data_IF_202918606702
#
_entry.id   IF_202918606702
#
_cell.length_a   1.000
_cell.length_b   1.000
_cell.length_c   1.000
_cell.angle_alpha   90.00
_cell.angle_beta   90.00
_cell.angle_gamma   90.00
#
_symmetry.space_group_name_H-M   'P 1'
#
loop_
_entity.id
_entity.type
_entity.pdbx_description
1 polymer ?
#
# COMPACT_ATOMS: atom_id res chain seq x y z
N UNK A 1 -8.84 10.78 11.61
CA UNK A 1 -9.59 9.76 10.95
C UNK A 1 -10.04 11.07 9.91
N UNK A 2 -11.34 10.64 8.94
CA UNK A 2 -11.26 11.35 7.85
C UNK A 2 -13.16 11.55 7.62
N UNK A 3 -13.59 12.83 6.83
CA UNK A 3 -14.94 12.57 6.57
C UNK A 3 -14.96 12.94 5.39
N UNK A 4 -14.20 12.90 4.33
CA UNK A 4 -14.33 13.34 2.88
C UNK A 4 -13.52 11.89 1.95
N UNK A 5 -13.88 11.09 2.33
CA UNK A 5 -13.45 9.75 2.23
C UNK A 5 -14.07 9.10 0.73
N UNK A 6 -13.42 9.46 -0.46
CA UNK A 6 -14.51 8.90 -1.74
C UNK A 6 -14.62 7.65 -1.56
N UNK A 7 -16.58 7.46 -2.34
CA UNK A 7 -17.26 5.67 -2.73
C UNK A 7 -15.88 5.20 -3.08
N UNK A 8 -15.59 3.60 -2.30
CA UNK A 8 -14.76 2.52 -2.34
C UNK A 8 -14.01 2.97 -1.74
N UNK A 9 -12.69 4.13 -1.49
CA UNK A 9 -12.08 4.83 -1.84
C UNK A 9 -10.52 3.82 -2.05
N UNK A 10 -10.58 3.83 -3.92
CA UNK A 10 -9.65 3.40 -4.83
C UNK A 10 -8.54 3.17 -4.23
N UNK A 11 -7.61 4.69 -3.60
CA UNK A 11 -6.52 4.17 -3.08
C UNK A 11 -6.16 3.99 -1.63
N UNK A 12 -7.39 3.85 -0.91
CA UNK A 12 -6.86 3.23 0.29
C UNK A 12 -6.10 4.16 1.39
N UNK A 13 -6.69 5.48 1.18
CA UNK A 13 -6.31 6.74 1.62
C UNK A 13 -6.88 6.86 3.15
N UNK A 14 -8.00 6.17 3.20
CA UNK A 14 -8.41 6.20 4.81
C UNK A 14 -7.42 5.77 5.88
N UNK A 15 -6.24 4.23 5.19
CA UNK A 15 -5.55 3.58 6.23
C UNK A 15 -6.06 3.29 7.50
N UNK A 16 -6.93 2.51 7.72
CA UNK A 16 -7.89 2.18 8.98
C UNK A 16 -6.69 0.75 9.42
N UNK A 17 -6.38 0.09 8.49
CA UNK A 17 -5.30 -0.59 9.29
C UNK A 17 -4.50 -0.06 9.92
N UNK A 18 -3.51 1.09 9.75
CA UNK A 18 -2.38 1.71 10.00
C UNK A 18 -3.05 2.12 11.42
N UNK A 19 -4.23 3.05 11.42
CA UNK A 19 -4.66 3.29 12.71
C UNK A 19 -5.11 2.17 13.96
N UNK A 20 -6.11 1.37 13.08
CA UNK A 20 -6.72 0.89 14.03
C UNK A 20 -5.99 -0.59 14.46
N UNK A 21 -5.05 -1.11 14.03
CA UNK A 21 -4.13 -2.39 14.28
C UNK A 21 -2.78 -1.67 14.44
N UNK A 22 -2.11 -1.33 13.49
CA UNK A 22 -0.56 -1.18 13.42
C UNK A 22 -0.37 -0.25 14.31
N UNK A 23 -0.69 1.08 15.04
CA UNK A 23 -0.41 2.28 15.85
C UNK A 23 -0.61 1.69 16.76
N UNK A 24 -1.67 0.53 17.18
CA UNK A 24 -2.40 0.35 18.55
C UNK A 24 -1.33 -0.91 18.94
N UNK A 25 -0.84 -1.58 18.07
CA UNK A 25 0.44 -2.82 18.71
C UNK A 25 1.87 -2.02 19.11
N UNK A 26 2.12 -0.72 18.39
CA UNK A 26 3.24 -0.50 18.94
C UNK A 26 3.17 0.53 19.89
N UNK A 27 2.00 1.11 20.41
CA UNK A 27 1.72 1.91 21.33
C UNK A 27 1.99 0.68 22.72
N UNK A 28 1.57 -0.44 22.67
CA UNK A 28 1.55 -1.65 23.26
C UNK A 28 3.49 -1.96 23.91
N UNK A 29 4.03 -1.29 23.10
CA UNK A 29 5.60 -1.34 23.03
C UNK A 29 5.61 -0.04 23.45
N UNK A 30 5.30 0.83 23.98
CA UNK A 30 5.82 2.24 24.18
C UNK A 30 5.80 2.97 23.14
N UNK A 31 5.71 3.00 21.82
CA UNK A 31 5.46 3.85 20.72
C UNK A 31 4.60 4.42 20.29
N UNK A 32 3.98 5.67 20.98
CA UNK A 32 3.00 5.97 20.79
C UNK A 32 3.74 6.95 19.83
N UNK A 33 3.24 7.59 18.75
CA UNK A 33 4.05 8.76 17.57
C UNK A 33 3.30 10.06 18.02
N UNK A 34 3.29 10.94 17.52
CA UNK A 34 2.82 12.40 16.82
C UNK A 34 3.08 11.82 15.09
N UNK A 35 1.77 11.94 14.81
CA UNK A 35 0.94 12.10 13.24
C UNK A 35 0.98 13.54 12.77
N UNK A 36 1.55 14.52 13.49
CA UNK A 36 1.63 15.88 12.89
C UNK A 36 -0.14 16.50 13.22
N UNK A 37 -0.98 16.37 13.81
CA UNK A 37 -2.02 16.65 13.60
C UNK A 37 -2.81 15.74 15.03
N UNK A 38 -3.48 16.40 16.16
CA UNK A 38 -4.23 15.64 17.15
C UNK A 38 -3.96 15.10 17.77
N UNK A 39 -2.64 16.08 18.71
CA UNK A 39 -1.46 15.35 19.42
C UNK A 39 -1.41 16.39 20.60
N UNK A 40 -1.05 16.09 21.55
CA UNK A 40 -0.60 16.70 22.73
C UNK A 40 0.91 16.36 23.67
N UNK A 41 1.60 17.09 23.46
CA UNK A 41 2.95 17.01 24.62
C UNK A 41 3.35 18.06 25.92
N UNK A 42 3.71 18.09 26.58
CA UNK A 42 3.91 18.71 27.96
C UNK A 42 5.39 19.29 26.85
N UNK A 43 5.25 21.24 27.29
CA UNK A 43 6.11 21.96 26.78
C UNK A 43 7.26 21.68 27.73
N UNK A 44 7.64 21.24 28.83
CA UNK A 44 8.80 20.54 29.21
C UNK A 44 9.51 19.59 28.31
N UNK A 45 8.94 18.67 27.87
CA UNK A 45 9.21 17.82 26.52
C UNK A 45 9.51 18.25 25.64
N UNK A 46 9.16 19.56 25.52
CA UNK A 46 9.73 19.83 23.60
C UNK A 46 11.02 20.71 24.24
N UNK A 47 11.20 21.18 25.45
CA UNK A 47 12.33 21.64 26.39
C UNK A 47 13.59 20.72 26.24
N UNK A 48 12.74 19.39 26.72
CA UNK A 48 14.08 18.70 26.99
C UNK A 48 14.91 18.01 25.88
N UNK A 49 13.79 17.85 24.58
CA UNK A 49 14.23 17.72 23.15
C UNK A 49 15.08 18.95 22.58
N UNK A 50 15.24 19.46 23.07
CA UNK A 50 15.81 20.82 22.57
C UNK A 50 15.04 21.56 21.58
N UNK A 51 13.46 21.30 20.80
CA UNK A 51 12.50 21.89 19.78
C UNK A 51 11.93 21.31 19.03
N UNK A 52 11.74 21.59 18.45
CA UNK A 52 11.11 20.54 17.20
C UNK A 52 12.30 20.11 15.80
N UNK A 53 12.56 19.47 15.23
CA UNK A 53 13.72 18.98 14.48
C UNK A 53 13.34 19.59 13.07
N UNK A 54 14.47 20.16 12.65
CA UNK A 54 14.51 20.74 11.36
C UNK A 54 15.08 20.14 10.21
N UNK A 55 15.72 19.26 10.95
CA UNK A 55 16.55 18.20 9.59
C UNK A 55 15.95 17.10 8.89
N UNK A 56 14.63 16.89 9.37
CA UNK A 56 13.76 15.84 9.42
C UNK A 56 12.37 16.59 8.06
N UNK A 57 12.12 15.77 7.01
CA UNK A 57 10.87 15.77 6.67
C UNK A 57 9.60 15.85 7.55
N UNK A 58 9.72 15.14 8.37
CA UNK A 58 8.41 14.29 9.59
C UNK A 58 9.14 14.65 10.64
N UNK A 59 8.79 16.21 11.12
CA UNK A 59 8.96 16.68 12.26
C UNK A 59 8.81 15.94 13.28
N UNK A 60 7.06 15.70 13.01
CA UNK A 60 6.25 15.20 13.96
C UNK A 60 7.14 13.55 14.54
N UNK A 61 7.10 12.88 13.79
CA UNK A 61 7.45 11.52 14.19
C UNK A 61 8.93 11.25 14.93
N UNK A 62 10.08 12.35 14.33
CA UNK A 62 11.06 12.34 14.80
C UNK A 62 10.99 12.81 16.18
N UNK A 63 10.28 14.10 16.00
CA UNK A 63 9.84 14.40 17.81
C UNK A 63 9.45 13.61 18.93
N UNK A 64 8.89 12.41 18.38
CA UNK A 64 8.47 11.34 19.47
C UNK A 64 9.64 10.50 19.54
N UNK A 65 10.20 9.89 18.20
CA UNK A 65 11.88 9.18 18.88
C UNK A 65 12.28 10.38 19.72
N UNK A 66 12.80 11.64 19.80
CA UNK A 66 13.64 12.24 20.87
C UNK A 66 12.99 11.95 21.92
N UNK A 67 11.34 12.39 21.88
CA UNK A 67 10.70 12.21 23.36
C UNK A 67 11.12 10.80 24.28
N UNK A 68 11.06 9.64 23.09
CA UNK A 68 11.11 8.46 23.98
C UNK A 68 12.87 8.75 24.45
N UNK A 69 13.80 9.33 23.62
CA UNK A 69 15.16 8.91 23.93
C UNK A 69 15.48 9.94 25.28
N UNK A 70 14.88 10.82 25.59
CA UNK A 70 14.83 11.32 26.51
C UNK A 70 14.05 10.59 27.38
N UNK A 71 13.23 9.27 27.52
CA UNK A 71 12.97 9.09 28.86
C UNK A 71 11.19 8.85 28.81
N UNK A 72 10.45 9.69 27.80
CA UNK A 72 9.30 10.45 28.14
C UNK A 72 8.40 9.11 27.72
N UNK A 73 7.71 8.66 28.38
CA UNK A 73 6.26 8.05 28.16
C UNK A 73 5.48 8.83 27.44
N UNK A 74 5.29 8.09 26.15
CA UNK A 74 4.08 8.37 24.99
C UNK A 74 3.14 7.38 25.05
N UNK A 75 1.89 7.98 24.27
CA UNK A 75 0.74 7.25 24.45
C UNK A 75 -0.47 7.44 23.01
N UNK A 76 -0.91 6.37 22.55
CA UNK A 76 -1.50 6.76 21.39
C UNK A 76 -3.12 6.25 21.92
N UNK A 77 -4.05 7.10 21.64
CA UNK A 77 -5.39 6.94 21.87
C UNK A 77 -6.20 6.66 20.41
N UNK A 78 -6.70 5.56 20.94
CA UNK A 78 -7.38 4.90 19.66
C UNK A 78 -9.22 5.21 19.62
N UNK A 79 -9.21 6.49 19.77
CA UNK A 79 -10.29 7.28 19.43
C UNK A 79 -10.74 8.12 18.19
N UNK A 80 -11.88 8.72 17.84
CA UNK A 80 -12.18 9.48 16.66
C UNK A 80 -12.03 10.65 16.94
N UNK A 81 -11.06 11.42 17.58
CA UNK A 81 -11.24 12.82 18.38
C UNK A 81 -11.46 13.57 17.13
N UNK A 82 -10.52 13.56 16.61
CA UNK A 82 -10.30 14.35 15.02
C UNK A 82 -10.65 13.89 13.22
N UNK A 83 -11.35 14.60 12.64
CA UNK A 83 -11.49 14.18 11.19
C UNK A 83 -11.51 15.49 10.29
N UNK A 84 -10.09 14.91 9.49
CA UNK A 84 -9.36 15.50 8.58
C UNK A 84 -9.88 15.15 6.84
N UNK A 85 -8.96 15.75 6.27
CA UNK A 85 -9.53 15.53 4.73
C UNK A 85 -8.63 14.83 4.65
N UNK A 86 -8.61 13.82 3.64
CA UNK A 86 -7.54 13.37 2.72
C UNK A 86 -7.54 14.07 1.35
N UNK A 87 -6.07 13.88 1.09
CA UNK A 87 -5.73 14.36 -0.23
C UNK A 87 -7.11 14.30 -1.50
N UNK A 88 -7.66 15.53 -1.89
CA UNK A 88 -8.29 15.35 -3.16
C UNK A 88 -7.99 14.53 -4.48
N UNK A 89 -6.49 14.96 -4.57
CA UNK A 89 -5.96 14.23 -6.30
C UNK A 89 -4.93 13.46 -5.95
N UNK A 90 -4.51 12.58 -6.96
CA UNK A 90 -3.68 11.37 -6.74
C UNK A 90 -2.33 11.38 -6.25
N UNK A 91 -1.93 12.90 -7.48
CA UNK A 91 -0.75 13.21 -7.09
C UNK A 91 -0.32 14.06 -5.60
N UNK A 92 -1.46 14.27 -4.94
CA UNK A 92 -1.24 15.32 -3.95
C UNK A 92 -0.85 13.50 -2.21
N UNK A 93 -1.89 13.02 -3.39
CA UNK A 93 -2.27 11.72 -2.06
C UNK A 93 -0.07 10.61 -2.19
N UNK A 94 -0.15 10.43 -3.76
CA UNK A 94 1.61 9.51 -3.59
C UNK A 94 2.12 11.23 -3.01
N UNK A 95 2.43 12.47 -3.78
CA UNK A 95 3.76 13.18 -2.09
C UNK A 95 3.17 13.32 -1.03
N UNK A 96 2.40 13.25 -0.47
CA UNK A 96 2.04 12.90 0.99
C UNK A 96 2.69 11.57 1.47
N UNK A 97 2.66 10.14 0.51
CA UNK A 97 2.65 9.04 1.36
C UNK A 97 4.39 8.96 0.95
N UNK A 98 4.95 9.48 -0.12
CA UNK A 98 6.36 9.57 -0.50
C UNK A 98 7.05 10.35 0.50
N UNK A 99 6.62 11.12 0.84
CA UNK A 99 7.12 12.36 1.85
C UNK A 99 6.95 11.56 3.23
N UNK A 100 6.34 10.81 3.70
CA UNK A 100 6.03 10.22 4.83
C UNK A 100 7.30 8.80 4.95
N UNK A 101 7.34 8.19 3.88
CA UNK A 101 7.82 7.45 3.56
C UNK A 101 9.43 7.30 3.68
N UNK A 102 10.11 8.56 3.13
CA UNK A 102 11.62 9.29 3.30
C UNK A 102 11.72 9.75 4.66
N UNK A 103 10.85 10.70 5.37
CA UNK A 103 11.11 10.72 6.70
C UNK A 103 10.83 10.15 8.00
N UNK A 104 10.51 9.07 7.76
CA UNK A 104 10.79 7.74 8.27
C UNK A 104 11.84 7.03 8.25
N UNK A 105 12.42 6.90 6.80
CA UNK A 105 13.89 6.32 6.70
C UNK A 105 14.94 7.31 7.01
N UNK A 106 14.74 8.91 7.17
CA UNK A 106 15.74 10.47 7.35
C UNK A 106 15.50 9.76 9.39
N UNK A 107 14.71 9.75 9.57
CA UNK A 107 14.46 9.51 10.91
C UNK A 107 15.26 8.18 11.53
N UNK A 108 15.02 6.90 11.06
CA UNK A 108 15.77 5.48 11.53
C UNK A 108 17.10 6.07 11.00
N UNK A 109 17.80 6.61 10.17
CA UNK A 109 19.08 6.55 10.14
C UNK A 109 19.82 7.54 10.87
N UNK A 110 18.98 9.16 11.08
CA UNK A 110 19.82 9.90 12.42
C UNK A 110 19.89 9.17 13.86
N UNK A 111 18.94 8.39 14.24
CA UNK A 111 18.72 7.25 15.11
C UNK A 111 20.43 6.16 15.26
N UNK A 112 20.75 5.93 13.84
CA UNK A 112 21.92 4.66 13.77
C UNK A 112 21.28 3.26 14.25
N UNK A 113 19.59 3.44 13.20
CA UNK A 113 18.89 2.28 13.43
C UNK A 113 18.16 2.08 15.03
N UNK A 114 18.42 3.10 16.05
CA UNK A 114 18.02 3.11 17.06
C UNK A 114 19.39 2.07 17.74
N UNK A 115 20.06 1.76 17.27
CA UNK A 115 21.31 1.42 18.24
C UNK A 115 22.39 2.38 18.92
N UNK A 116 22.26 3.91 17.91
CA UNK A 116 23.40 4.08 19.02
C UNK A 116 23.04 4.71 20.30
N UNK A 117 23.82 4.61 20.97
CA UNK A 117 23.49 4.66 22.94
C UNK A 117 23.60 6.03 23.16
N UNK A 118 24.25 7.10 22.34
CA UNK A 118 24.26 8.41 22.86
C UNK A 118 22.74 9.13 22.12
N UNK A 119 22.50 8.52 21.31
CA UNK A 119 21.10 8.89 20.64
C UNK A 119 19.50 8.36 20.90
N UNK A 120 19.90 7.26 22.21
CA UNK A 120 18.58 5.93 22.63
C UNK A 120 18.57 6.25 23.94
N UNK A 121 19.41 7.14 24.83
CA UNK A 121 20.27 6.53 26.02
C UNK A 121 18.77 6.19 26.93
N UNK A 122 17.51 6.53 26.92
CA UNK A 122 16.73 5.94 28.02
C UNK A 122 15.43 5.22 27.19
N UNK A 123 15.44 5.01 25.99
CA UNK A 123 14.73 4.11 25.33
C UNK A 123 14.73 3.22 25.89
N UNK A 124 13.49 2.60 26.08
CA UNK A 124 13.30 1.12 26.75
C UNK A 124 13.83 -0.41 25.08
N UNK A 125 14.45 -1.15 26.02
CA UNK A 125 14.56 -2.26 24.78
C UNK A 125 13.82 -2.81 24.13
N UNK A 126 12.64 -3.05 24.40
CA UNK A 126 11.06 -3.24 23.61
C UNK A 126 10.66 -1.44 22.10
N UNK A 127 11.01 -0.25 22.78
CA UNK A 127 10.58 0.47 21.91
C UNK A 127 12.24 0.33 20.72
N UNK A 128 13.43 0.13 21.48
CA UNK A 128 14.35 0.29 20.11
C UNK A 128 14.24 -1.25 19.17
N UNK A 129 13.42 -2.11 19.71
CA UNK A 129 13.27 -3.45 18.57
C UNK A 129 12.37 -2.75 17.94
N UNK A 130 10.68 -2.25 18.23
CA UNK A 130 9.99 -2.16 17.29
C UNK A 130 10.59 -0.71 16.27
N UNK A 131 11.38 -0.11 16.61
CA UNK A 131 11.45 1.30 15.34
C UNK A 131 12.76 0.42 14.78
N UNK A 132 13.81 -0.14 15.40
CA UNK A 132 14.77 -0.40 14.39
C UNK A 132 14.07 -1.83 13.43
N UNK A 133 13.21 -2.52 14.19
CA UNK A 133 12.62 -3.14 12.93
C UNK A 133 11.37 -2.51 11.41
N UNK A 134 10.92 -1.33 12.31
CA UNK A 134 9.94 -0.55 11.32
C UNK A 134 11.14 0.58 10.02
N UNK A 135 12.39 0.75 10.69
CA UNK A 135 13.35 1.56 10.24
C UNK A 135 13.79 0.63 8.93
N UNK A 136 14.52 -0.37 9.52
CA UNK A 136 14.79 -1.73 8.34
C UNK A 136 13.60 -2.13 7.35
N UNK A 137 12.41 -2.01 7.66
CA UNK A 137 10.84 -2.41 7.02
C UNK A 137 11.16 -1.19 5.47
N UNK A 138 11.43 0.11 6.09
CA UNK A 138 11.22 1.08 4.86
C UNK A 138 12.26 1.26 3.98
N UNK A 139 14.10 0.97 4.81
CA UNK A 139 15.01 1.08 3.84
C UNK A 139 15.00 -0.39 3.40
N UNK A 140 14.08 -1.60 3.33
CA UNK A 140 14.80 -2.82 2.63
C UNK A 140 13.48 -3.57 1.78
N UNK A 141 12.16 -3.24 2.85
CA UNK A 141 11.02 -3.80 1.67
C UNK A 141 10.34 -2.61 0.62
N UNK A 142 10.97 -1.93 0.80
CA UNK A 142 10.66 -0.94 -0.65
C UNK A 142 11.38 -1.67 -1.93
N UNK A 143 12.69 -1.18 -2.05
CA UNK A 143 13.49 -1.54 -3.17
C UNK A 143 13.39 -2.82 -3.38
N UNK A 144 13.09 -3.97 -2.51
CA UNK A 144 13.00 -5.33 -2.49
C UNK A 144 11.47 -5.59 -3.47
N UNK A 145 10.59 -4.76 -2.80
CA UNK A 145 9.64 -4.83 -3.71
C UNK A 145 9.24 -4.47 -4.89
N UNK A 146 9.67 -3.38 -5.26
CA UNK A 146 9.94 -3.10 -6.75
C UNK A 146 10.84 -3.84 -7.73
N UNK A 147 12.25 -3.98 -6.84
CA UNK A 147 13.03 -4.99 -7.51
C UNK A 147 11.88 -6.57 -7.65
N UNK A 148 10.98 -6.89 -6.86
CA UNK A 148 10.41 -8.19 -6.86
C UNK A 148 9.29 -8.00 -8.49
N UNK A 149 8.91 -6.84 -8.30
CA UNK A 149 8.24 -6.49 -9.71
C UNK A 149 8.46 -6.45 -11.19
N UNK A 150 9.98 -5.83 -11.11
CA UNK A 150 10.61 -6.00 -12.02
C UNK A 150 10.81 -7.74 -12.84
N UNK A 151 11.75 -8.18 -11.62
CA UNK A 151 12.18 -9.51 -11.64
C UNK A 151 11.60 -10.47 -12.24
N UNK A 152 9.50 -10.59 -11.51
CA UNK A 152 8.91 -11.68 -11.75
C UNK A 152 8.34 -11.13 -13.34
N UNK A 153 8.08 -9.98 -13.32
CA UNK A 153 7.39 -9.46 -14.89
C UNK A 153 8.38 -10.01 -15.88
N UNK A 154 9.96 -9.72 -16.02
CA UNK A 154 10.71 -10.21 -16.42
C UNK A 154 10.50 -11.76 -16.68
N UNK A 155 10.82 -12.56 -15.03
CA UNK A 155 10.83 -13.98 -15.61
C UNK A 155 9.98 -14.47 -15.91
N UNK A 156 8.48 -14.23 -15.89
CA UNK A 156 7.08 -14.62 -16.19
C UNK A 156 7.14 -14.20 -17.60
N UNK A 157 7.80 -13.21 -18.49
CA UNK A 157 7.67 -13.70 -19.89
C UNK A 157 8.74 -14.80 -20.32
N UNK A 158 9.75 -15.34 -19.80
CA UNK A 158 10.55 -16.26 -20.18
C UNK A 158 9.76 -17.59 -20.01
N UNK A 159 9.95 -18.62 -21.03
CA UNK A 159 9.26 -20.00 -20.73
C UNK A 159 9.31 -21.15 -19.39
N UNK A 160 9.99 -20.12 -18.68
CA UNK A 160 9.91 -21.24 -17.28
C UNK A 160 8.55 -21.31 -16.76
N UNK A 161 8.24 -22.85 -16.31
CA UNK A 161 7.34 -23.21 -15.42
C UNK A 161 7.54 -22.53 -14.06
N UNK A 162 6.35 -21.91 -13.46
CA UNK A 162 6.09 -21.48 -12.40
C UNK A 162 7.05 -22.56 -11.29
N UNK A 163 6.24 -23.89 -11.39
CA UNK A 163 6.61 -24.83 -10.48
C UNK A 163 6.58 -26.03 -11.39
N UNK A 164 8.31 -26.98 -10.58
CA UNK A 164 8.38 -28.19 -11.21
C UNK A 164 8.21 -29.71 -10.61
N UNK A 165 7.54 -30.39 -11.29
CA UNK A 165 7.43 -31.35 -10.57
C UNK A 165 7.56 -32.61 -11.60
N UNK A 166 8.13 -34.35 -10.59
CA UNK A 166 8.03 -35.38 -11.49
C UNK A 166 7.03 -36.31 -11.85
N UNK A 167 6.36 -36.33 -11.51
CA UNK A 167 5.10 -36.93 -11.82
C UNK A 167 3.80 -35.98 -11.25
N UNK A 168 2.50 -36.93 -11.75
CA UNK A 168 1.14 -36.67 -10.94
C UNK A 168 0.87 -36.25 -9.70
N UNK A 169 1.28 -37.49 -9.48
CA UNK A 169 1.19 -37.48 -7.65
C UNK A 169 1.83 -36.49 -6.93
N UNK A 170 3.24 -35.94 -7.40
CA UNK A 170 4.19 -34.93 -6.60
C UNK A 170 3.51 -33.62 -6.75
N UNK A 171 2.74 -33.64 -8.15
CA UNK A 171 2.00 -32.30 -8.95
C UNK A 171 1.00 -31.97 -7.66
N UNK A 172 0.09 -33.08 -7.28
CA UNK A 172 -1.00 -32.83 -6.79
C UNK A 172 -0.94 -32.73 -5.33
N UNK A 173 0.59 -33.25 -4.64
CA UNK A 173 0.93 -32.80 -3.55
C UNK A 173 1.42 -31.54 -3.45
N UNK A 174 1.93 -30.76 -4.10
CA UNK A 174 2.62 -29.94 -3.87
C UNK A 174 1.31 -28.54 -4.18
N UNK A 175 0.20 -28.86 -5.41
CA UNK A 175 -1.05 -27.73 -5.28
C UNK A 175 -1.55 -27.83 -3.94
N UNK A 176 -1.83 -28.69 -2.74
CA UNK A 176 -2.30 -29.19 -1.62
C UNK A 176 -1.28 -28.07 -0.74
N UNK A 177 -0.50 -28.32 -0.95
CA UNK A 177 1.11 -27.58 0.24
C UNK A 177 0.26 -26.00 -0.13
N UNK A 178 0.62 -25.78 -1.20
CA UNK A 178 0.54 -24.39 -2.00
C UNK A 178 -0.50 -23.68 -1.50
N UNK A 179 -1.83 -24.32 -2.23
CA UNK A 179 -3.13 -23.85 -1.80
C UNK A 179 -3.14 -23.80 -0.06
N UNK A 180 -2.61 -24.50 0.65
CA UNK A 180 -2.65 -24.55 2.11
C UNK A 180 -1.67 -23.43 3.08
N UNK A 181 -0.84 -22.79 2.18
CA UNK A 181 -0.05 -21.75 2.71
C UNK A 181 -0.92 -20.47 2.12
N UNK A 182 -1.76 -20.73 0.84
CA UNK A 182 -2.45 -19.39 0.52
C UNK A 182 -3.39 -19.17 1.34
N UNK A 183 -4.12 -20.18 2.13
CA UNK A 183 -5.16 -19.99 2.57
C UNK A 183 -4.92 -19.41 4.15
N UNK A 184 -3.25 -20.43 4.74
CA UNK A 184 -3.09 -19.57 5.98
C UNK A 184 -2.76 -18.03 5.96
N UNK A 185 -1.99 -17.96 4.59
CA UNK A 185 -1.78 -16.26 4.59
C UNK A 185 -3.61 -15.72 4.70
N UNK A 186 -4.50 -15.98 4.29
CA UNK A 186 -5.70 -15.14 4.33
C UNK A 186 -6.06 -15.59 5.38
N UNK A 187 -6.06 -16.60 6.05
CA UNK A 187 -6.47 -16.64 7.64
C UNK A 187 -5.81 -15.78 8.27
N UNK A 188 -4.77 -15.14 8.09
CA UNK A 188 -3.74 -14.61 8.98
C UNK A 188 -4.35 -12.62 8.38
N UNK A 189 -4.68 -12.60 7.23
CA UNK A 189 -5.22 -11.00 7.06
C UNK A 189 -6.82 -11.12 7.24
N UNK A 190 -7.70 -12.53 7.86
CA UNK A 190 -8.79 -12.32 7.76
C UNK A 190 -8.45 -12.12 9.83
N UNK A 191 -7.39 -12.69 10.73
CA UNK A 191 -7.18 -12.36 12.18
C UNK A 191 -6.92 -10.53 11.85
N UNK A 192 -6.27 -10.06 11.46
CA UNK A 192 -6.40 -8.52 11.34
C UNK A 192 -7.77 -8.12 10.92
N UNK A 193 -8.32 -8.84 10.02
CA UNK A 193 -10.06 -8.21 9.90
C UNK A 193 -10.50 -7.89 10.83
N UNK A 194 -10.16 -8.33 12.08
CA UNK A 194 -10.96 -8.39 13.27
C UNK A 194 -11.22 -7.04 13.98
N UNK A 195 -9.57 -6.36 13.51
CA UNK A 195 -9.21 -5.26 14.25
C UNK A 195 -10.00 -3.78 13.19
N UNK A 196 -9.27 -3.69 11.95
CA UNK A 196 -9.37 -2.87 11.01
C UNK A 196 -10.58 -3.07 9.87
N UNK A 197 -11.09 -4.58 10.39
CA UNK A 197 -12.27 -4.59 8.96
C UNK A 197 -11.49 -5.31 7.52
N UNK A 198 -11.75 -6.53 7.06
CA UNK A 198 -11.23 -7.30 6.14
C UNK A 198 -10.87 -6.39 4.89
N UNK A 199 -11.82 -5.66 4.13
CA UNK A 199 -11.25 -4.90 3.01
C UNK A 199 -9.89 -3.94 3.67
N UNK A 200 -9.69 -3.39 4.54
CA UNK A 200 -8.42 -2.51 5.23
C UNK A 200 -7.28 -2.90 4.66
N UNK A 201 -7.02 -4.89 5.59
CA UNK A 201 -6.46 -5.49 5.41
C UNK A 201 -5.59 -5.77 4.29
N UNK A 202 -6.69 -6.17 3.45
CA UNK A 202 -6.66 -6.60 1.61
C UNK A 202 -5.95 -5.39 1.14
N UNK A 203 -6.31 -4.27 1.34
CA UNK A 203 -6.18 -3.28 0.81
C UNK A 203 -4.94 -2.53 1.42
N UNK A 204 -3.92 -3.00 2.40
CA UNK A 204 -2.76 -2.96 2.80
C UNK A 204 -1.53 -3.33 1.97
N UNK A 205 -1.87 -4.77 1.79
CA UNK A 205 -0.90 -5.39 0.54
C UNK A 205 -1.12 -4.70 -0.64
N UNK A 206 -2.14 -4.50 -0.66
CA UNK A 206 -2.16 -3.41 -2.71
C UNK A 206 -2.00 -2.32 -2.48
N UNK A 207 -1.75 -1.34 -1.29
CA UNK A 207 -1.30 -0.40 -0.97
C UNK A 207 0.44 -0.45 -1.06
N UNK A 208 1.27 -1.41 -0.45
CA UNK A 208 2.14 -1.27 -0.31
C UNK A 208 2.83 -1.52 -1.93
N UNK A 209 2.36 -2.59 -2.59
CA UNK A 209 2.55 -2.77 -3.90
C UNK A 209 2.66 -1.65 -4.51
N UNK A 210 1.60 -1.23 -4.59
CA UNK A 210 1.50 0.10 -5.64
C UNK A 210 1.97 1.55 -5.44
N UNK A 211 2.33 1.75 -4.74
CA UNK A 211 3.03 3.08 -3.96
C UNK A 211 4.58 2.12 -3.85
N UNK A 212 5.17 1.23 -3.85
CA UNK A 212 6.64 0.59 -3.45
C UNK A 212 7.05 1.69 -4.88
N UNK A 213 7.04 1.38 -6.13
CA UNK A 213 7.75 2.12 -7.08
C UNK A 213 8.36 3.90 -7.06
N UNK A 214 6.83 4.54 -6.26
CA UNK A 214 7.22 6.42 -5.98
C UNK A 214 8.13 6.78 -4.81
N UNK A 215 7.60 5.75 -3.40
CA UNK A 215 8.78 5.57 -2.62
C UNK A 215 10.14 5.36 -2.65
N UNK A 216 10.24 4.36 -3.51
CA UNK A 216 11.55 3.84 -4.54
C UNK A 216 12.14 5.03 -5.08
N UNK A 217 11.38 5.57 -5.74
CA UNK A 217 12.51 6.85 -6.53
C UNK A 217 12.86 7.71 -5.50
N UNK A 218 11.78 8.30 -4.51
CA UNK A 218 11.73 9.36 -3.68
C UNK A 218 13.15 8.82 -3.15
N UNK A 219 13.11 7.76 -2.14
CA UNK A 219 14.25 7.23 -1.43
C UNK A 219 15.63 7.26 -2.32
N UNK A 220 15.71 6.66 -3.45
CA UNK A 220 17.01 6.61 -4.45
C UNK A 220 17.44 8.38 -4.23
N UNK A 221 16.66 9.42 -4.77
CA UNK A 221 16.71 10.38 -5.10
C UNK A 221 17.13 10.91 -3.75
N UNK A 222 16.69 10.81 -2.53
CA UNK A 222 17.16 10.71 -1.60
C UNK A 222 18.49 10.58 -0.75
N UNK A 223 19.33 9.29 -0.71
CA UNK A 223 19.93 8.15 0.35
C UNK A 223 21.16 7.76 -1.44
N UNK A 224 20.81 8.15 -2.43
CA UNK A 224 21.68 6.74 -3.55
C UNK A 224 22.17 7.47 -4.09
N UNK A 225 21.70 8.70 -4.71
CA UNK A 225 21.81 9.83 -5.87
C UNK A 225 22.77 10.92 -5.41
N UNK A 226 23.87 11.04 -5.44
CA UNK A 226 24.26 12.37 -5.25
C UNK A 226 23.70 13.66 -6.03
N UNK A 227 23.88 14.68 -5.35
CA UNK A 227 23.31 16.42 -5.71
C UNK A 227 23.70 16.07 -7.27
N UNK A 228 25.04 16.36 -7.39
CA UNK A 228 25.06 16.37 -8.93
C UNK A 228 24.53 15.60 -9.81
N UNK A 229 24.28 14.80 -9.32
CA UNK A 229 23.52 13.55 -10.02
C UNK A 229 21.62 14.05 -10.53
N UNK A 230 21.41 14.67 -9.87
CA UNK A 230 19.88 15.04 -9.82
C UNK A 230 19.22 14.45 -8.31
N UNK A 231 20.48 14.05 -7.57
CA UNK A 231 19.57 13.82 -5.67
C UNK A 231 19.28 15.05 -5.47
N UNK A 232 18.29 14.73 -5.10
CA UNK A 232 17.34 16.13 -4.23
C UNK A 232 16.74 15.57 -3.30
N UNK A 233 16.86 16.02 -1.81
CA UNK A 233 16.57 15.95 -0.53
C UNK A 233 14.93 16.27 -1.14
N UNK A 234 13.61 15.49 -0.44
CA UNK A 234 12.65 15.56 -0.63
C UNK A 234 12.58 16.80 0.65
N UNK A 235 11.51 17.87 -0.09
CA UNK A 235 10.90 19.10 0.86
C UNK A 235 9.68 19.19 1.36
N UNK A 236 9.30 19.88 2.56
CA UNK A 236 7.73 19.30 2.57
C UNK A 236 7.09 20.62 2.38
N UNK A 237 5.83 19.87 1.80
CA UNK A 237 4.49 21.07 1.13
C UNK A 237 3.38 20.70 1.59
N UNK A 238 2.24 21.06 1.87
CA UNK A 238 1.71 20.62 2.88
C UNK A 238 0.45 20.51 1.85
N UNK A 239 0.16 19.19 2.13
CA UNK A 239 -0.58 18.45 0.91
C UNK A 239 -1.94 18.84 0.63
N UNK A 240 -2.37 20.06 1.39
CA UNK A 240 -4.39 21.24 0.90
C UNK A 240 -3.25 22.11 -0.07
N UNK A 241 -1.88 22.75 0.05
CA UNK A 241 -1.81 23.57 -0.29
C UNK A 241 -1.35 23.18 -2.38
N UNK A 242 -1.40 21.91 -2.62
CA UNK A 242 -1.14 20.77 -3.64
C UNK A 242 -2.73 22.04 -4.35
N UNK A 243 -2.28 21.97 -5.82
CA UNK A 243 -3.09 22.68 -6.67
C UNK A 243 -3.83 21.00 -7.28
N UNK A 244 -5.51 22.03 -7.06
CA UNK A 244 -6.59 20.51 -7.73
C UNK A 244 -6.51 20.89 -9.18
N UNK A 245 -5.91 21.20 -10.41
CA UNK A 245 -5.43 21.67 -11.58
C UNK A 245 -6.80 20.95 -12.77
N UNK A 246 -6.87 19.40 -12.37
CA UNK A 246 -7.96 18.88 -12.95
C UNK A 246 -9.08 18.20 -12.33
N UNK A 247 -9.02 18.63 -11.51
CA UNK A 247 -10.65 18.54 -10.58
C UNK A 247 -11.15 17.10 -10.62
N UNK A 248 -10.27 16.13 -10.11
CA UNK A 248 -10.48 14.47 -10.39
C UNK A 248 -11.68 13.93 -10.19
N UNK A 249 -12.00 14.64 -8.56
CA UNK A 249 -13.13 14.39 -8.12
C UNK A 249 -14.33 14.78 -8.17
N UNK A 250 -14.39 16.24 -8.91
CA UNK A 250 -15.29 17.06 -8.84
C UNK A 250 -16.02 16.08 -10.05
N UNK A 251 -17.93 16.09 -9.97
CA UNK A 251 -18.55 15.55 -10.85
C UNK A 251 -18.64 16.57 -12.54
N UNK A 252 -18.28 17.47 -12.31
CA UNK A 252 -18.96 18.58 -13.61
C UNK A 252 -17.66 19.47 -13.80
N UNK A 253 -16.49 19.04 -12.90
CA UNK A 253 -15.52 20.28 -13.59
C UNK A 253 -14.28 19.45 -14.01
N UNK A 254 -14.63 18.49 -13.61
CA UNK A 254 -13.48 17.09 -14.32
C UNK A 254 -12.68 17.21 -15.39
N UNK A 255 -11.17 17.43 -15.42
CA UNK A 255 -10.63 17.56 -16.47
C UNK A 255 -11.29 16.04 -17.62
N UNK A 256 -10.84 16.61 -19.04
CA UNK A 256 -10.91 14.99 -19.91
C UNK A 256 -10.20 13.80 -19.42
N UNK A 257 -11.05 12.90 -19.79
CA UNK A 257 -10.00 11.00 -19.39
C UNK A 257 -8.65 11.00 -19.87
N UNK A 258 -8.41 11.57 -21.03
CA UNK A 258 -7.16 11.94 -21.75
C UNK A 258 -6.02 12.50 -20.87
N UNK A 259 -6.50 13.78 -21.00
CA UNK A 259 -5.40 14.57 -19.85
C UNK A 259 -4.95 14.15 -18.53
N UNK A 260 -5.96 13.78 -17.94
CA UNK A 260 -5.87 12.98 -16.67
C UNK A 260 -4.82 11.68 -16.85
N UNK A 261 -5.30 11.02 -17.51
CA UNK A 261 -4.16 9.58 -17.49
C UNK A 261 -3.25 10.37 -18.15
N UNK A 262 -2.51 10.77 -19.22
CA UNK A 262 -1.43 11.35 -19.43
C UNK A 262 -0.32 11.87 -18.35
N UNK A 263 -1.07 13.00 -17.62
CA UNK A 263 -0.93 13.38 -16.09
C UNK A 263 -0.39 12.56 -15.51
N UNK A 264 -1.18 11.53 -14.86
CA UNK A 264 -0.90 10.61 -13.83
C UNK A 264 0.33 9.72 -14.38
N UNK A 265 0.37 9.17 -15.68
CA UNK A 265 1.29 7.85 -16.20
C UNK A 265 2.81 9.02 -16.09
N UNK A 266 2.43 10.37 -16.19
CA UNK A 266 3.84 11.29 -16.32
C UNK A 266 4.38 11.30 -15.31
N UNK A 267 3.38 11.15 -14.31
CA UNK A 267 3.92 11.29 -12.63
C UNK A 267 4.30 10.12 -12.01
N UNK A 268 4.97 8.82 -12.98
CA UNK A 268 5.08 7.78 -12.42
C UNK A 268 4.58 6.40 -12.96
N UNK A 269 3.02 6.58 -13.02
CA UNK A 269 2.22 5.55 -13.04
C UNK A 269 2.75 4.98 -14.52
N UNK A 270 3.42 4.91 -15.50
CA UNK A 270 4.47 4.21 -16.60
C UNK A 270 4.43 3.04 -16.06
N UNK A 271 5.51 2.87 -15.09
CA UNK A 271 6.19 2.04 -14.04
C UNK A 271 4.79 0.83 -13.72
N UNK A 272 3.59 1.25 -13.39
CA UNK A 272 2.66 0.06 -13.00
C UNK A 272 2.19 -0.08 -14.63
N UNK A 273 1.98 0.72 -15.58
CA UNK A 273 1.75 0.20 -16.82
C UNK A 273 2.68 -0.43 -17.70
N UNK A 274 4.02 -0.43 -18.18
CA UNK A 274 4.75 -1.71 -17.94
C UNK A 274 4.69 -3.03 -17.39
N UNK A 275 4.42 -2.94 -16.02
CA UNK A 275 4.72 -4.40 -15.52
C UNK A 275 3.16 -5.15 -15.77
N UNK A 276 2.25 -4.29 -15.82
CA UNK A 276 0.83 -4.88 -16.36
C UNK A 276 1.00 -5.20 -17.52
N UNK A 277 1.47 -4.93 -18.90
CA UNK A 277 1.83 -4.91 -20.01
C UNK A 277 2.45 -6.18 -20.13
N UNK A 278 4.03 -6.40 -19.03
CA UNK A 278 4.72 -7.55 -19.00
C UNK A 278 3.74 -8.69 -18.69
N UNK A 279 3.00 -8.79 -17.64
CA UNK A 279 2.42 -9.70 -17.11
C UNK A 279 1.39 -10.31 -18.26
N UNK A 280 0.37 -9.34 -18.73
CA UNK A 280 -0.54 -9.93 -19.59
C UNK A 280 -0.45 -9.83 -20.39
N UNK A 281 0.33 -9.68 -21.39
CA UNK A 281 1.27 -9.83 -22.69
C UNK A 281 2.14 -11.71 -22.21
N UNK A 282 3.02 -11.77 -21.48
CA UNK A 282 2.86 -13.46 -20.73
C UNK A 282 2.17 -14.27 -20.64
N UNK A 283 1.16 -13.73 -19.42
CA UNK A 283 -0.08 -14.42 -19.74
C UNK A 283 -0.90 -15.06 -21.13
N UNK A 284 -0.83 -14.31 -22.15
CA UNK A 284 -1.37 -14.41 -23.06
C UNK A 284 -0.59 -15.11 -24.49
N UNK A 285 0.64 -14.93 -24.50
CA UNK A 285 1.94 -15.88 -24.73
C UNK A 285 1.95 -17.26 -24.36
N UNK A 286 1.52 -17.69 -23.01
CA UNK A 286 2.03 -18.83 -22.49
C UNK A 286 0.13 -19.81 -22.92
N UNK A 287 -0.73 -19.06 -22.23
CA UNK A 287 -2.46 -19.31 -22.41
C UNK A 287 -1.97 -20.00 -24.42
N UNK A 288 -1.26 -19.22 -24.86
CA UNK A 288 -1.17 -19.06 -26.70
C UNK A 288 -0.51 -20.63 -27.03
N UNK A 289 0.63 -20.76 -26.22
CA UNK A 289 1.29 -22.22 -26.55
C UNK A 289 0.83 -22.95 -26.01
N UNK A 290 0.13 -23.19 -25.09
CA UNK A 290 -0.79 -24.48 -24.35
C UNK A 290 -1.60 -24.29 -25.02
N UNK A 291 -2.59 -23.97 -25.89
CA UNK A 291 -3.39 -23.72 -26.94
C UNK A 291 -3.01 -24.75 -28.17
N UNK A 292 -1.62 -23.77 -29.09
CA UNK A 292 -1.06 -24.66 -29.79
C UNK A 292 -0.62 -26.07 -29.71
N UNK A 293 0.04 -26.74 -28.32
CA UNK A 293 0.10 -27.67 -28.19
C UNK A 293 -0.95 -28.57 -27.91
N UNK A 294 -1.96 -27.81 -27.28
CA UNK A 294 -3.59 -28.82 -27.35
C UNK A 294 -3.97 -29.18 -28.55
N UNK A 295 -3.78 -28.10 -29.66
CA UNK A 295 -4.31 -28.58 -31.06
C UNK A 295 -3.45 -29.14 -31.81
N UNK A 296 -1.84 -29.27 -32.07
CA UNK A 296 -1.01 -29.62 -32.72
C UNK A 296 -0.69 -30.67 -32.55
N UNK A 297 -1.59 -31.16 -31.79
CA UNK A 297 -1.37 -32.86 -31.59
C UNK A 297 -1.02 -34.12 -32.37
N UNK A 298 0.38 -34.61 -32.67
CA UNK A 298 0.11 -35.51 -33.64
C UNK A 298 -0.50 -36.50 -33.94
N UNK A 299 -1.16 -37.14 -32.81
CA UNK A 299 -1.66 -38.23 -32.45
C UNK A 299 -3.70 -37.74 -33.23
N UNK A 300 -3.78 -36.64 -33.73
CA UNK A 300 -4.74 -36.09 -33.76
C UNK A 300 -6.30 -35.93 -32.92
N UNK A 301 -5.64 -36.36 -31.83
CA UNK A 301 -6.78 -35.86 -30.44
C UNK A 301 -6.34 -34.97 -29.53
N UNK A 302 -7.51 -34.03 -29.43
CA UNK A 302 -7.05 -33.20 -27.85
C UNK A 302 -6.62 -33.27 -27.37
N UNK A 303 -5.48 -32.90 -26.79
CA UNK A 303 -5.01 -33.49 -25.24
C UNK A 303 -5.39 -32.48 -24.04
N UNK A 304 -6.95 -33.07 -23.36
CA UNK A 304 -7.12 -31.77 -22.75
C UNK A 304 -6.09 -31.69 -21.15
N UNK A 305 -5.83 -32.74 -21.05
CA UNK A 305 -5.49 -33.28 -19.53
C UNK A 305 -3.76 -32.30 -19.92
N UNK A 306 -3.34 -32.49 -20.32
CA UNK A 306 -1.89 -31.92 -20.62
C UNK A 306 -1.98 -30.36 -20.67
N UNK A 307 -2.73 -30.11 -21.67
CA UNK A 307 -3.82 -28.75 -21.53
C UNK A 307 -3.95 -27.77 -20.04
N UNK A 308 -4.68 -28.40 -19.55
CA UNK A 308 -4.75 -27.62 -17.95
C UNK A 308 -3.86 -27.94 -17.05
N UNK A 309 -2.90 -28.80 -17.21
CA UNK A 309 -2.02 -29.13 -16.67
C UNK A 309 -0.71 -28.18 -16.73
N UNK A 310 -0.47 -27.95 -18.43
CA UNK A 310 0.09 -26.45 -18.75
C UNK A 310 -0.47 -25.58 -17.92
N UNK A 311 -1.53 -24.87 -18.29
CA UNK A 311 -2.09 -23.21 -17.90
C UNK A 311 -1.97 -23.92 -16.45
N UNK A 312 -2.29 -24.74 -15.34
CA UNK A 312 -1.97 -24.78 -13.96
C UNK A 312 -0.45 -24.61 -12.85
N UNK A 313 0.68 -25.29 -14.57
CA UNK A 313 2.11 -24.70 -13.95
C UNK A 313 2.35 -23.72 -14.41
N UNK A 314 1.85 -22.34 -15.49
CA UNK A 314 2.11 -21.50 -16.16
C UNK A 314 1.87 -20.78 -15.95
N UNK A 315 -0.17 -20.35 -15.33
CA UNK A 315 -0.35 -19.49 -15.43
C UNK A 315 -0.91 -19.74 -14.09
N UNK A 316 -1.59 -20.80 -13.87
CA UNK A 316 -3.11 -20.36 -12.69
C UNK A 316 -2.75 -21.48 -11.62
N UNK A 317 -0.87 -21.35 -11.38
CA UNK A 317 -0.58 -21.83 -9.81
C UNK A 317 -0.99 -21.18 -8.84
N UNK A 318 -1.47 -22.07 -7.42
CA UNK A 318 -2.31 -21.47 -6.42
C UNK A 318 -1.59 -19.80 -5.96
N UNK A 319 -0.53 -19.94 -5.59
CA UNK A 319 -0.01 -19.11 -4.90
C UNK A 319 0.19 -17.53 -5.95
N UNK A 320 0.33 -17.61 -7.10
CA UNK A 320 -0.12 -16.77 -8.33
C UNK A 320 0.05 -15.13 -7.65
N UNK A 321 1.74 -15.17 -7.88
CA UNK A 321 2.24 -13.65 -7.33
C UNK A 321 2.32 -12.77 -8.82
N UNK A 322 2.08 -13.42 -9.70
CA UNK A 322 1.53 -12.12 -11.19
C UNK A 322 0.22 -11.72 -11.00
N UNK A 323 -0.51 -12.30 -10.21
CA UNK A 323 -2.09 -12.01 -10.38
C UNK A 323 -2.22 -10.76 -9.14
N UNK A 324 -1.83 -10.64 -8.28
CA UNK A 324 -1.70 -9.78 -6.81
C UNK A 324 -0.75 -9.32 -7.47
N UNK A 325 0.37 -9.15 -8.31
CA UNK A 325 1.03 -7.73 -8.46
C UNK A 325 0.18 -6.61 -9.87
N UNK A 326 -0.31 -7.34 -10.63
CA UNK A 326 -0.84 -6.87 -11.91
C UNK A 326 -2.37 -6.40 -11.29
N UNK A 327 -2.90 -7.03 -10.19
CA UNK A 327 -4.12 -6.03 -9.53
C UNK A 327 -3.94 -5.37 -8.54
N UNK A 328 -2.58 -5.10 -7.94
CA UNK A 328 -2.12 -3.99 -7.54
C UNK A 328 -1.98 -2.55 -7.93
N UNK A 329 -0.66 -3.22 -9.29
CA UNK A 329 -0.56 -2.25 -10.40
C UNK A 329 -1.41 -1.48 -11.04
N UNK A 330 -2.39 -2.03 -11.48
CA UNK A 330 -3.76 -1.63 -12.15
C UNK A 330 -4.75 -0.19 -10.94
N UNK A 331 -3.82 -0.30 -9.70
CA UNK A 331 -4.82 0.57 -9.13
C UNK A 331 -4.92 2.19 -9.32
N UNK A 332 -3.56 2.41 -9.72
CA UNK A 332 -3.29 3.53 -10.42
C UNK A 332 -4.12 4.30 -11.33
N UNK A 333 -4.26 3.09 -12.38
CA UNK A 333 -4.29 3.21 -13.95
C UNK A 333 -6.22 3.15 -13.92
N UNK A 334 -6.56 2.41 -12.98
CA UNK A 334 -7.77 2.69 -12.56
C UNK A 334 -9.04 3.70 -12.15
N UNK A 335 -7.74 4.46 -11.18
CA UNK A 335 -7.80 5.88 -10.81
C UNK A 335 -7.67 6.54 -12.15
N UNK A 336 -7.07 6.39 -12.50
CA UNK A 336 -6.52 7.86 -13.41
C UNK A 336 -7.80 7.82 -14.83
N UNK A 337 -8.33 6.27 -14.90
CA UNK A 337 -9.54 6.22 -15.72
C UNK A 337 -10.94 6.70 -15.42
N UNK A 338 -10.80 5.73 -14.02
CA UNK A 338 -12.37 6.60 -13.24
C UNK A 338 -12.31 6.48 -11.61
N UNK A 339 -11.44 8.16 -11.41
CA UNK A 339 -11.58 8.61 -10.51
C UNK A 339 -13.05 8.85 -9.86
N UNK A 340 -12.99 8.74 -7.96
CA UNK A 340 -13.87 8.21 -7.74
C UNK A 340 -15.27 9.66 -7.71
N UNK A 341 -16.30 10.07 -7.55
CA UNK A 341 -17.03 11.30 -7.40
C UNK A 341 -17.05 11.67 -5.82
N UNK A 342 -16.61 12.70 -5.00
CA UNK A 342 -16.68 13.24 -3.57
C UNK A 342 -17.64 14.01 -4.06
N UNK A 343 -18.68 14.49 -2.87
CA UNK A 343 -19.38 15.73 -2.73
C UNK A 343 -18.47 16.86 -2.33
N UNK A 344 -19.34 18.04 -2.23
CA UNK A 344 -18.72 18.99 -1.94
C UNK A 344 -18.28 19.25 -0.46
N UNK A 345 -17.75 20.16 -0.03
CA UNK A 345 -17.23 19.76 1.68
C UNK A 345 -18.31 20.34 2.30
N UNK A 346 -18.97 21.31 1.87
CA UNK A 346 -19.98 22.12 2.59
C UNK A 346 -21.76 21.23 2.63
N UNK A 347 -21.47 20.01 1.83
CA UNK A 347 -22.55 19.08 1.97
C UNK A 347 -22.48 17.49 3.25
N UNK A 348 -21.10 17.86 3.32
CA UNK A 348 -20.67 16.73 4.14
C UNK A 348 -20.36 17.86 5.69
N UNK A 349 -20.49 18.24 6.06
CA UNK A 349 -20.31 19.17 7.60
C UNK A 349 -22.42 19.39 7.20
N UNK A 350 -22.46 19.40 8.93
CA UNK A 350 -23.82 19.53 9.43
C UNK A 350 -23.80 20.97 9.40
N UNK A 351 -25.17 21.13 10.63
CA UNK A 351 -25.51 23.31 10.70
C UNK A 351 -24.15 23.37 11.59
N UNK A 352 -23.93 25.09 11.90
CA UNK A 352 -23.33 25.56 12.91
C UNK A 352 -23.79 25.37 14.48
N UNK A 353 -23.08 25.19 15.17
CA UNK A 353 -23.38 24.56 16.52
C UNK A 353 -23.45 26.42 17.05
N UNK A 354 -23.85 26.82 18.28
CA UNK A 354 -24.07 28.06 19.13
C UNK A 354 -22.58 28.49 18.92
N UNK A 355 -21.35 28.32 19.09
CA UNK A 355 -20.23 28.48 18.92
C UNK A 355 -19.84 28.99 17.31
N UNK A 356 -20.61 28.75 16.41
CA UNK A 356 -20.14 28.76 15.39
C UNK A 356 -19.56 28.15 14.53
N UNK A 357 -19.08 26.58 14.80
CA UNK A 357 -18.37 25.42 14.48
C UNK A 357 -18.87 24.74 13.83
N UNK A 358 -18.87 24.16 12.76
CA UNK A 358 -19.74 22.76 12.16
C UNK A 358 -18.73 21.56 11.96
N UNK A 359 -19.20 20.81 12.67
CA UNK A 359 -19.00 19.37 12.40
C UNK A 359 -19.37 18.72 11.46
N UNK A 360 -18.38 17.48 10.74
CA UNK A 360 -18.84 16.74 9.96
C UNK A 360 -20.34 15.69 10.28
N UNK A 361 -21.17 15.37 9.43
CA UNK A 361 -22.40 14.80 9.76
C UNK A 361 -21.57 12.99 10.06
N UNK A 362 -22.71 12.72 10.84
CA UNK A 362 -21.90 11.61 11.13
C UNK A 362 -22.46 10.17 10.40
N UNK A 363 -23.14 10.33 8.94
CA UNK A 363 -23.23 9.60 8.22
C UNK A 363 -21.70 9.86 7.41
N UNK A 364 -20.79 10.41 7.58
CA UNK A 364 -19.37 10.54 6.78
C UNK A 364 -18.11 10.30 7.77
N UNK A 365 -18.09 10.76 9.31
CA UNK A 365 -17.40 10.74 10.30
C UNK A 365 -16.94 8.95 9.95
N UNK A 366 -15.34 9.17 9.26
CA UNK A 366 -14.71 7.85 9.30
C UNK A 366 -15.34 6.84 8.15
N UNK A 367 -16.11 6.75 7.51
CA UNK A 367 -16.73 5.98 6.71
C UNK A 367 -16.90 6.22 5.74
N UNK A 368 -16.20 5.26 4.81
CA UNK A 368 -16.63 4.61 3.55
C UNK A 368 -18.22 4.34 2.80
N UNK A 369 -17.88 4.94 1.63
CA UNK A 369 -19.48 4.70 0.86
C UNK A 369 -18.72 3.86 -0.03
N UNK A 370 -19.51 2.93 -0.12
CA UNK A 370 -19.70 1.18 -1.15
C UNK A 370 -20.74 1.98 -2.41
N UNK A 371 -20.18 1.49 -3.17
CA UNK A 371 -21.12 0.98 -4.71
C UNK A 371 -21.18 -0.43 -4.51
N UNK A 372 -22.51 -0.84 -4.92
CA UNK A 372 -22.39 -2.48 -5.13
C UNK A 372 -22.44 -2.74 -6.76
N UNK A 373 -21.32 -2.05 -7.20
CA UNK A 373 -21.17 -2.90 -9.00
C UNK A 373 -19.84 -2.36 -9.22
N UNK A 374 -18.65 -2.19 -8.06
CA UNK A 374 -17.76 -1.75 -7.99
C UNK A 374 -17.08 -3.45 -7.99
N UNK A 375 -15.64 -3.67 -8.61
CA UNK A 375 -14.78 -5.11 -8.92
C UNK A 375 -14.01 -4.55 -8.68
N UNK A 376 -13.25 -4.53 -7.26
CA UNK A 376 -11.61 -4.17 -7.11
C UNK A 376 -11.27 -4.78 -6.55
N UNK A 377 -9.65 -4.76 -6.25
CA UNK A 377 -8.39 -5.54 -5.73
C UNK A 377 -9.19 -6.46 -4.98
N UNK A 378 -10.18 -5.96 -3.84
CA UNK A 378 -10.55 -6.57 -2.40
C UNK A 378 -11.52 -7.81 -3.43
N UNK A 379 -12.40 -7.61 -4.44
CA UNK A 379 -13.45 -8.36 -4.47
C UNK A 379 -12.84 -9.42 -5.60
N UNK A 380 -11.71 -8.88 -6.45
CA UNK A 380 -10.91 -10.65 -7.15
C UNK A 380 -10.13 -10.92 -6.37
N UNK A 381 -9.58 -10.15 -5.46
CA UNK A 381 -8.82 -11.33 -4.13
C UNK A 381 -9.57 -12.33 -3.44
N UNK A 382 -10.66 -11.93 -3.12
CA UNK A 382 -11.91 -12.78 -2.98
C UNK A 382 -12.39 -13.68 -3.46
N UNK A 383 -12.18 -13.48 -5.08
CA UNK A 383 -12.89 -14.55 -5.47
C UNK A 383 -12.05 -15.43 -6.31
N UNK A 384 -10.36 -15.14 -5.99
CA UNK A 384 -9.23 -15.70 -6.26
C UNK A 384 -8.99 -16.71 -5.15
N UNK A 385 -9.57 -16.59 -3.73
CA UNK A 385 -9.91 -17.55 -2.41
C UNK A 385 -10.48 -18.65 -2.61
N UNK A 386 -11.36 -18.27 -3.84
CA UNK A 386 -12.51 -19.45 -4.32
C UNK A 386 -12.12 -20.23 -4.80
N UNK A 387 -11.03 -19.89 -5.64
CA UNK A 387 -10.31 -21.12 -6.79
C UNK A 387 -9.15 -21.80 -6.07
N UNK A 388 -8.57 -21.03 -4.88
CA UNK A 388 -7.39 -21.51 -4.00
C UNK A 388 -8.39 -22.57 -3.33
N UNK A 389 -9.25 -22.14 -2.60
CA UNK A 389 -10.28 -23.66 -2.10
C UNK A 389 -10.85 -24.56 -2.87
N UNK A 390 -10.99 -24.13 -4.42
CA UNK A 390 -11.75 -25.33 -4.94
C UNK A 390 -10.22 -26.09 -5.11
N UNK A 391 -9.18 -25.44 -5.72
CA UNK A 391 -8.04 -26.17 -6.09
C UNK A 391 -7.55 -27.09 -4.70
N UNK A 392 -7.70 -26.29 -3.86
CA UNK A 392 -7.29 -27.73 -2.66
C UNK A 392 -8.23 -28.70 -2.44
N UNK A 393 -9.33 -29.05 -2.35
CA UNK A 393 -10.12 -29.89 -2.54
C UNK A 393 -10.15 -30.64 -3.74
N UNK A 394 -10.41 -30.50 -5.19
CA UNK A 394 -10.60 -31.15 -6.20
C UNK A 394 -9.11 -31.69 -6.51
N UNK A 395 -7.95 -31.58 -6.68
CA UNK A 395 -7.09 -31.88 -6.58
C UNK A 395 -6.82 -32.96 -5.53
#
# INVERSE_FOLDING_TARGET
MFYNLPSNDPLYQANNFDWYAKRLIFDLAGNGWNYGSGWIMRRKTVDDIGGFPEDIVTEDVSSSAMAMAEGWKTIYLQEGLQYGLVPETYVAYIKQMTRWHVGESQTATKFGFYHSKEKTKYMKPLQKWVQTAQGLNVHIRTPLTVLNLVFLSLAFLTDMPLVHWKDKEEMRFLLRIDCAIVLLRWLHELHYAILAGYRSTLNETCKAIYLSPYCFMSYVRTFIIPKNLGGKPVTFTPTGSIGNQFRERDPHRRAPRWQRLRHIIADGAWFHLAVVILFLTSVFLRIGRAVSLHVLVPSGTPDWEGFWMRIIQNVAWPSNPWLVSTLACMTPLQYALFPPTTPDREKLLGKRDENGVRYPLETVRGKTKRSKLTLGYVETYTLYMIFVLAMFFVV
#
